data_IF_517810125292
#
_entry.id   IF_517810125292
#
_cell.length_a   1.000
_cell.length_b   1.000
_cell.length_c   1.000
_cell.angle_alpha   90.00
_cell.angle_beta   90.00
_cell.angle_gamma   90.00
#
_symmetry.space_group_name_H-M   'P 1'
#
loop_
_entity.id
_entity.type
_entity.pdbx_description
1 polymer ?
#
# COMPACT_ATOMS: atom_id res chain seq x y z
N UNK A 1 1.34 -1.59 -12.82
CA UNK A 1 0.86 -0.47 -12.21
C UNK A 1 0.58 0.27 -13.74
N UNK A 2 -1.01 0.06 -14.25
CA UNK A 2 -1.03 1.29 -14.69
C UNK A 2 -2.07 2.14 -14.51
N UNK A 3 -2.96 1.49 -13.86
CA UNK A 3 -4.12 2.09 -12.95
C UNK A 3 -3.63 2.44 -11.47
N UNK A 4 -3.89 4.06 -11.23
CA UNK A 4 -3.46 4.84 -10.46
C UNK A 4 -2.03 4.74 -9.55
N UNK A 5 -1.47 4.86 -10.76
CA UNK A 5 0.12 4.97 -10.60
C UNK A 5 0.41 6.08 -9.73
N UNK A 6 0.01 7.39 -10.44
CA UNK A 6 0.67 8.67 -10.11
C UNK A 6 -0.27 9.03 -9.18
N UNK A 7 -1.41 8.30 -8.45
CA UNK A 7 -1.62 8.93 -6.70
C UNK A 7 -0.96 7.94 -6.08
N UNK A 8 -0.53 6.77 -6.09
CA UNK A 8 0.44 6.10 -5.48
C UNK A 8 1.80 6.52 -4.98
N UNK A 9 2.36 7.34 -6.05
CA UNK A 9 3.38 7.91 -6.25
C UNK A 9 3.19 9.25 -5.07
N UNK A 10 2.16 9.63 -5.73
CA UNK A 10 2.08 11.36 -4.34
C UNK A 10 1.88 10.76 -3.24
N UNK A 11 1.34 9.64 -2.68
CA UNK A 11 0.96 9.34 -1.70
C UNK A 11 2.25 8.67 -0.85
N UNK A 12 2.92 8.00 -1.38
CA UNK A 12 4.48 7.83 -1.18
C UNK A 12 5.22 8.82 -0.79
N UNK A 13 5.50 9.68 -2.14
CA UNK A 13 6.51 11.25 -1.48
C UNK A 13 5.65 11.80 -0.41
N UNK A 14 4.33 11.90 0.15
CA UNK A 14 3.47 12.55 1.49
C UNK A 14 4.68 11.94 2.66
N UNK A 15 4.00 10.20 2.27
CA UNK A 15 4.97 9.01 3.53
C UNK A 15 6.35 9.45 3.42
N UNK A 16 6.87 9.85 2.34
CA UNK A 16 8.77 10.16 3.02
C UNK A 16 8.59 10.96 3.38
N UNK A 17 8.09 12.18 3.14
CA UNK A 17 7.85 13.42 3.65
C UNK A 17 7.56 13.27 5.63
N UNK A 18 6.53 12.55 6.09
CA UNK A 18 6.28 11.85 7.02
C UNK A 18 6.83 11.46 8.29
N UNK A 19 7.73 10.81 7.27
CA UNK A 19 8.75 9.98 8.07
C UNK A 19 10.49 10.53 8.07
N UNK A 20 10.49 11.66 7.49
CA UNK A 20 11.24 12.30 7.90
C UNK A 20 11.54 13.65 8.62
N UNK A 21 9.74 13.76 8.95
CA UNK A 21 9.44 14.17 10.14
C UNK A 21 9.45 13.79 11.63
N UNK A 22 9.14 12.54 11.54
CA UNK A 22 9.31 12.06 12.61
C UNK A 22 10.71 12.02 12.50
N UNK A 23 11.82 11.60 12.10
CA UNK A 23 13.17 11.58 12.65
C UNK A 23 13.54 12.68 13.16
N UNK A 24 12.85 14.04 12.59
CA UNK A 24 13.46 15.43 12.66
C UNK A 24 12.75 15.76 14.41
N UNK A 25 11.61 14.87 14.68
CA UNK A 25 10.97 14.97 15.91
C UNK A 25 12.00 14.35 17.07
N UNK A 26 12.59 13.23 16.60
CA UNK A 26 12.76 12.28 17.49
C UNK A 26 14.83 13.09 17.38
N UNK A 27 15.28 13.53 16.80
CA UNK A 27 16.19 14.23 16.69
C UNK A 27 16.21 15.55 17.76
N UNK A 28 15.00 16.30 18.09
CA UNK A 28 14.73 17.33 18.70
C UNK A 28 13.90 17.13 20.04
N UNK A 29 14.28 15.61 20.39
CA UNK A 29 13.65 15.18 21.66
C UNK A 29 12.47 15.60 22.23
N UNK A 30 11.28 15.93 21.11
CA UNK A 30 10.01 15.79 21.22
C UNK A 30 8.69 14.74 21.99
N UNK A 31 8.12 15.38 22.90
CA UNK A 31 7.33 14.06 23.54
C UNK A 31 7.12 13.26 22.60
N UNK A 32 7.13 12.04 23.48
CA UNK A 32 7.02 10.81 22.73
C UNK A 32 5.40 10.55 22.30
N UNK A 33 4.06 11.11 22.75
CA UNK A 33 2.92 11.00 22.10
C UNK A 33 2.61 11.31 21.16
N UNK A 34 3.68 12.86 20.36
CA UNK A 34 3.66 13.25 19.00
C UNK A 34 3.87 12.37 18.42
N UNK A 35 5.16 11.74 18.91
CA UNK A 35 5.79 11.17 18.20
C UNK A 35 4.66 9.58 17.81
N UNK A 36 4.40 9.25 18.82
CA UNK A 36 3.61 8.28 18.60
C UNK A 36 2.58 8.39 17.59
N UNK A 37 1.74 9.85 18.23
CA UNK A 37 0.20 9.77 16.86
C UNK A 37 1.22 9.84 15.57
N UNK A 38 2.21 11.03 15.32
CA UNK A 38 2.63 10.75 13.85
C UNK A 38 3.32 9.52 13.19
N UNK A 39 3.86 8.62 13.71
CA UNK A 39 3.57 7.15 13.96
C UNK A 39 2.85 6.24 13.19
N UNK A 40 1.60 6.71 14.01
CA UNK A 40 -0.02 6.21 13.61
C UNK A 40 -0.63 6.74 12.40
N UNK A 41 -0.01 7.96 12.02
CA UNK A 41 -0.49 8.42 10.95
C UNK A 41 0.04 7.74 9.95
N UNK A 42 1.16 7.27 9.93
CA UNK A 42 2.12 7.08 8.83
C UNK A 42 1.58 5.56 9.04
N UNK A 43 1.22 4.89 9.60
CA UNK A 43 1.06 3.39 9.25
C UNK A 43 -0.44 3.70 9.10
N UNK A 44 -1.42 4.02 9.33
CA UNK A 44 -2.58 4.64 8.25
C UNK A 44 -2.34 4.71 7.20
N UNK A 45 -1.63 5.94 6.32
CA UNK A 45 -0.83 6.28 5.15
C UNK A 45 -0.46 5.02 4.56
N UNK A 46 0.50 4.25 4.39
CA UNK A 46 0.68 2.74 4.27
C UNK A 46 -0.11 1.74 4.02
N UNK A 47 -1.28 1.74 4.59
CA UNK A 47 -2.20 0.87 4.64
C UNK A 47 -3.27 1.32 3.47
N UNK A 48 -3.29 3.13 3.20
CA UNK A 48 -4.00 3.63 2.11
C UNK A 48 -3.24 3.08 0.76
N UNK A 49 -1.80 3.01 0.58
CA UNK A 49 -0.88 3.07 -0.62
C UNK A 49 -1.30 1.17 -1.02
N UNK A 50 -1.09 0.39 0.21
CA UNK A 50 -1.31 -1.03 -0.07
C UNK A 50 -2.70 -1.22 -0.71
N UNK A 51 -3.99 -0.31 -0.23
CA UNK A 51 -5.26 -0.79 -1.03
C UNK A 51 -5.24 0.22 -2.49
N UNK A 52 -4.60 0.66 -2.58
CA UNK A 52 -4.33 1.18 -3.94
C UNK A 52 -3.36 0.58 -5.04
N UNK A 53 -2.22 -0.47 -4.37
CA UNK A 53 -1.49 -1.31 -5.05
C UNK A 53 -2.58 -2.44 -5.50
N UNK A 54 -3.52 -2.50 -4.32
CA UNK A 54 -4.49 -4.19 -4.46
C UNK A 54 -5.22 -4.32 -5.51
N UNK A 55 -5.89 -2.59 -5.08
CA UNK A 55 -6.63 -2.41 -6.33
C UNK A 55 -6.31 -2.89 -7.97
N UNK A 56 -5.21 -2.07 -7.79
CA UNK A 56 -4.31 -2.25 -9.52
C UNK A 56 -4.00 -3.45 -9.98
N UNK A 57 -3.93 -4.82 -8.91
CA UNK A 57 -3.60 -5.53 -9.36
C UNK A 57 -4.72 -6.72 -9.57
N UNK A 58 -5.94 -6.40 -8.75
CA UNK A 58 -7.36 -6.52 -9.16
C UNK A 58 -7.65 -6.15 -10.43
N UNK A 59 -7.93 -4.76 -10.49
CA UNK A 59 -7.86 -4.18 -11.92
C UNK A 59 -7.17 -4.59 -13.31
N UNK A 60 -6.03 -5.39 -13.23
CA UNK A 60 -5.58 -5.44 -14.79
C UNK A 60 -4.52 -6.74 -14.22
N UNK A 61 -4.17 -7.31 -13.23
CA UNK A 61 -3.78 -8.65 -13.33
C UNK A 61 -4.99 -9.82 -13.53
N UNK A 62 -5.80 -9.57 -12.77
CA UNK A 62 -6.92 -10.44 -12.54
C UNK A 62 -8.37 -10.08 -14.06
N UNK A 63 -8.20 -8.93 -13.79
CA UNK A 63 -9.04 -9.12 -15.32
C UNK A 63 -8.39 -9.14 -17.05
N UNK A 64 -7.33 -9.25 -16.68
CA UNK A 64 -6.25 -9.76 -17.90
C UNK A 64 -6.18 -11.51 -17.84
N UNK A 65 -6.28 -12.18 -16.90
CA UNK A 65 -6.45 -13.49 -16.52
C UNK A 65 -8.15 -14.11 -16.63
N UNK A 66 -8.82 -13.22 -16.47
CA UNK A 66 -9.96 -13.92 -16.68
C UNK A 66 -10.43 -13.27 -18.11
N UNK A 67 -9.86 -12.48 -18.95
CA UNK A 67 -10.12 -12.30 -20.29
C UNK A 67 -8.81 -13.49 -21.11
N UNK A 68 -7.94 -14.07 -20.40
CA UNK A 68 -7.30 -14.90 -21.49
C UNK A 68 -8.19 -16.28 -21.11
N UNK A 69 -9.15 -16.77 -20.72
CA UNK A 69 -10.15 -17.97 -20.71
C UNK A 69 -9.03 -19.02 -20.24
N UNK A 70 -7.82 -19.26 -19.86
CA UNK A 70 -7.28 -19.91 -19.24
C UNK A 70 -7.38 -20.45 -17.43
N UNK A 71 -8.35 -21.33 -17.27
CA UNK A 71 -8.29 -21.92 -16.12
C UNK A 71 -7.22 -21.75 -14.86
N UNK A 72 -5.87 -22.50 -15.47
CA UNK A 72 -4.90 -22.33 -14.63
C UNK A 72 -4.64 -20.77 -14.34
N UNK A 73 -4.17 -19.84 -15.40
CA UNK A 73 -3.76 -18.37 -15.21
C UNK A 73 -4.81 -17.71 -14.32
N UNK A 74 -5.96 -17.81 -14.14
CA UNK A 74 -7.45 -17.59 -13.39
C UNK A 74 -6.94 -18.29 -11.90
N UNK A 75 -7.31 -19.41 -11.74
CA UNK A 75 -6.50 -19.63 -10.39
C UNK A 75 -5.39 -19.46 -9.82
N UNK A 76 -4.36 -18.93 -10.66
CA UNK A 76 -3.28 -18.76 -9.93
C UNK A 76 -2.82 -17.06 -9.65
N UNK A 77 -3.92 -16.14 -10.48
CA UNK A 77 -4.16 -15.13 -9.84
C UNK A 77 -5.13 -14.64 -8.73
N UNK A 78 -5.87 -15.57 -8.99
CA UNK A 78 -6.74 -15.64 -7.61
C UNK A 78 -5.92 -15.74 -6.46
N UNK A 79 -5.13 -17.08 -6.92
CA UNK A 79 -3.96 -17.34 -5.13
C UNK A 79 -3.36 -16.53 -5.03
N UNK A 80 -2.61 -15.74 -6.01
CA UNK A 80 -1.97 -14.46 -5.53
C UNK A 80 -2.73 -13.50 -4.62
N UNK A 81 -3.92 -13.17 -5.39
CA UNK A 81 -4.91 -11.87 -4.73
C UNK A 81 -5.06 -12.05 -3.11
N UNK A 82 -5.42 -13.27 -3.02
CA UNK A 82 -5.96 -13.81 -1.61
C UNK A 82 -4.84 -13.76 -0.28
N UNK A 83 -3.36 -13.98 -0.95
CA UNK A 83 -2.09 -14.42 -0.46
C UNK A 83 -1.76 -12.49 -0.02
N UNK A 84 -2.06 -11.44 -1.00
CA UNK A 84 -2.22 -10.01 -0.55
C UNK A 84 -2.85 -9.93 0.28
N UNK A 85 -4.61 -10.52 0.39
CA UNK A 85 -5.19 -9.88 0.93
C UNK A 85 -4.89 -10.47 2.52
N UNK A 86 -4.43 -12.08 2.90
CA UNK A 86 -4.03 -11.91 4.15
C UNK A 86 -2.46 -11.59 4.71
N UNK A 87 -1.92 -11.16 3.96
CA UNK A 87 -1.00 -10.26 4.16
C UNK A 87 -0.92 -8.82 4.94
N UNK A 88 -1.95 -8.29 4.37
CA UNK A 88 -2.65 -6.82 4.18
C UNK A 88 -3.22 -6.89 5.78
N UNK A 89 -4.02 -7.80 6.08
CA UNK A 89 -4.39 -7.89 7.54
C UNK A 89 -3.94 -8.42 8.44
N UNK A 90 -2.82 -8.16 8.31
CA UNK A 90 -1.90 -8.31 9.28
C UNK A 90 -1.41 -7.08 10.07
#
# INVERSE_FOLDING_TARGET
MKANKDRTLDRLSRLEGQVRGVAGMVEADRYCMDILAQTAAIRSAILGVEKLILENHAKHCVETAIQSGDPEEQRAKFAELIGLLQKASR
#
